data_IF_200666100168
#
_entry.id   IF_200666100168
#
_cell.length_a   1.000
_cell.length_b   1.000
_cell.length_c   1.000
_cell.angle_alpha   90.00
_cell.angle_beta   90.00
_cell.angle_gamma   90.00
#
_symmetry.space_group_name_H-M   'P 1'
#
loop_
_entity.id
_entity.type
_entity.pdbx_description
1 polymer ?
#
# COMPACT_ATOMS: atom_id res chain seq x y z
N UNK A 1 -22.36 5.65 -5.84
CA UNK A 1 -21.00 5.25 -5.40
C UNK A 1 -20.85 4.89 -6.33
N UNK A 2 -19.24 4.85 -6.79
CA UNK A 2 -18.97 4.07 -8.03
C UNK A 2 -17.98 2.93 -7.20
N UNK A 3 -18.43 1.60 -8.25
CA UNK A 3 -18.15 0.54 -7.75
C UNK A 3 -16.87 0.18 -8.38
N UNK A 4 -15.77 0.57 -7.87
CA UNK A 4 -14.15 0.28 -7.89
C UNK A 4 -13.71 -1.22 -7.03
N UNK A 5 -13.68 -2.41 -7.94
CA UNK A 5 -12.96 -3.34 -7.12
C UNK A 5 -11.69 -2.57 -6.56
N UNK A 6 -12.12 -3.97 -5.40
CA UNK A 6 -10.69 -3.32 -4.74
C UNK A 6 -9.21 -3.74 -5.33
N UNK A 7 -9.31 -4.27 -6.79
CA UNK A 7 -7.96 -4.49 -7.44
C UNK A 7 -8.11 -3.58 -8.76
N UNK A 8 -8.80 -2.82 -8.65
CA UNK A 8 -9.08 -1.57 -9.95
C UNK A 8 -7.66 -0.65 -9.78
N UNK A 9 -6.78 -0.60 -10.67
CA UNK A 9 -5.79 0.74 -10.93
C UNK A 9 -6.69 2.06 -10.67
N UNK A 10 -5.81 2.56 -9.78
CA UNK A 10 -6.34 4.24 -10.12
C UNK A 10 -6.05 4.85 -10.89
N UNK A 11 -6.60 5.64 -11.58
CA UNK A 11 -6.47 6.26 -12.53
C UNK A 11 -6.05 7.73 -12.68
N UNK A 12 -5.12 7.89 -13.78
CA UNK A 12 -4.15 9.22 -13.41
C UNK A 12 -4.74 10.50 -13.01
N UNK A 13 -5.93 11.16 -13.61
CA UNK A 13 -6.84 11.64 -13.04
C UNK A 13 -7.46 11.61 -11.48
N UNK A 14 -7.86 10.63 -11.20
CA UNK A 14 -7.79 10.12 -9.67
C UNK A 14 -6.78 10.16 -9.43
N UNK A 15 -5.60 10.18 -9.25
CA UNK A 15 -4.26 10.03 -8.54
C UNK A 15 -4.47 11.41 -8.26
N UNK A 16 -4.84 12.44 -9.01
CA UNK A 16 -4.53 13.57 -9.41
C UNK A 16 -5.20 14.37 -7.97
N UNK A 17 -6.41 14.09 -8.18
CA UNK A 17 -7.79 14.15 -7.47
C UNK A 17 -7.52 13.80 -5.69
N UNK A 18 -6.92 12.83 -5.36
CA UNK A 18 -6.92 12.27 -4.19
C UNK A 18 -5.46 13.04 -3.55
N UNK A 19 -4.41 13.12 -4.22
CA UNK A 19 -2.95 14.24 -3.91
C UNK A 19 -3.20 15.21 -4.20
N UNK A 20 -3.72 15.99 -5.07
CA UNK A 20 -4.17 17.51 -4.93
C UNK A 20 -2.94 17.79 -6.03
N UNK A 21 -2.51 17.30 -6.53
CA UNK A 21 -1.00 17.66 -6.80
C UNK A 21 -0.96 16.98 -8.55
N UNK A 22 -0.66 17.79 -9.25
CA UNK A 22 -0.43 17.40 -10.85
C UNK A 22 0.75 17.42 -11.30
N UNK A 23 1.60 17.65 -10.60
CA UNK A 23 3.21 17.34 -10.83
C UNK A 23 3.61 15.68 -10.30
N UNK A 24 3.56 14.84 -11.29
CA UNK A 24 4.07 13.05 -10.97
C UNK A 24 4.60 13.44 -9.79
N UNK A 25 5.89 13.66 -9.56
CA UNK A 25 6.81 13.80 -8.41
C UNK A 25 6.13 13.82 -6.96
N UNK A 26 5.41 15.34 -7.28
CA UNK A 26 4.97 15.82 -6.00
C UNK A 26 3.69 14.37 -5.94
N UNK A 27 2.99 14.10 -6.48
CA UNK A 27 2.06 12.83 -6.46
C UNK A 27 2.55 11.39 -5.54
N UNK A 28 3.76 10.91 -5.56
CA UNK A 28 5.02 9.90 -5.13
C UNK A 28 5.47 10.85 -4.28
N UNK A 29 5.55 11.57 -4.05
CA UNK A 29 5.74 11.90 -2.30
C UNK A 29 4.97 11.91 -1.43
N UNK A 30 3.66 12.41 -2.41
CA UNK A 30 2.34 12.53 -1.48
C UNK A 30 2.08 10.96 -1.04
N UNK A 31 2.15 10.13 -1.84
CA UNK A 31 1.32 8.34 -1.75
C UNK A 31 2.90 7.80 -0.80
N UNK A 32 4.15 8.33 -0.97
CA UNK A 32 5.20 7.50 -0.03
C UNK A 32 5.30 8.07 1.76
N UNK A 33 4.83 9.86 1.69
CA UNK A 33 4.08 10.25 3.07
C UNK A 33 2.96 10.00 3.92
N UNK A 34 2.01 8.94 2.88
CA UNK A 34 0.66 8.20 2.88
C UNK A 34 0.97 6.79 3.66
N UNK A 35 2.39 6.65 3.49
CA UNK A 35 2.86 5.04 3.17
C UNK A 35 1.97 4.22 2.51
N UNK A 36 1.54 4.45 0.95
CA UNK A 36 0.36 3.62 0.15
C UNK A 36 1.72 3.00 -0.70
N UNK A 37 1.55 1.68 -0.72
CA UNK A 37 2.04 1.17 -2.00
C UNK A 37 2.07 1.95 -3.34
N UNK A 38 2.75 2.40 -3.87
CA UNK A 38 2.64 2.29 -5.50
C UNK A 38 3.97 1.90 -6.91
N UNK A 39 4.42 1.85 -7.69
CA UNK A 39 4.95 1.70 -8.39
C UNK A 39 5.39 3.20 -9.28
N UNK A 40 6.34 3.43 -10.22
CA UNK A 40 6.66 4.53 -10.71
C UNK A 40 6.60 3.57 -12.39
N UNK A 41 5.88 4.30 -13.06
CA UNK A 41 5.44 4.25 -14.54
C UNK A 41 6.96 4.37 -15.24
N UNK A 42 7.40 4.18 -16.63
CA UNK A 42 8.56 5.13 -17.25
C UNK A 42 8.15 6.37 -17.49
N UNK A 43 7.04 7.19 -17.98
CA UNK A 43 6.40 8.46 -17.92
C UNK A 43 6.86 9.38 -16.08
N UNK A 44 7.25 8.74 -15.74
CA UNK A 44 7.69 9.22 -14.35
C UNK A 44 6.09 9.35 -12.94
N UNK A 45 5.26 8.39 -13.34
CA UNK A 45 3.58 9.07 -12.85
C UNK A 45 3.44 7.77 -12.05
N UNK A 46 3.01 8.27 -10.59
CA UNK A 46 2.54 7.04 -10.06
C UNK A 46 1.35 5.53 -10.23
N UNK A 47 1.67 4.88 -10.19
CA UNK A 47 0.60 3.15 -10.33
C UNK A 47 0.20 3.00 -9.05
N UNK A 48 -0.86 2.55 -9.17
CA UNK A 48 -1.41 1.85 -7.79
C UNK A 48 -2.86 1.62 -7.42
N UNK A 49 -3.20 0.38 -6.64
CA UNK A 49 -4.76 0.14 -6.76
C UNK A 49 -5.52 0.80 -5.68
N UNK A 50 -6.88 0.88 -5.85
CA UNK A 50 -7.65 1.12 -4.96
C UNK A 50 -7.49 0.31 -3.47
N UNK A 51 -6.94 -1.14 -3.25
CA UNK A 51 -6.94 -1.80 -2.21
C UNK A 51 -5.28 -1.44 -1.49
N UNK A 52 -4.83 -0.92 -2.29
CA UNK A 52 -2.85 -0.29 -1.87
C UNK A 52 -3.08 1.39 -1.50
N UNK A 53 -4.24 1.56 -1.86
CA UNK A 53 -4.63 3.11 -1.28
C UNK A 53 -5.41 3.16 -0.02
N UNK A 54 -6.29 2.27 0.40
CA UNK A 54 -7.24 1.88 1.74
C UNK A 54 -6.41 1.06 2.77
N UNK A 55 -6.00 0.27 1.89
CA UNK A 55 -5.18 -0.29 3.16
C UNK A 55 -3.16 -0.28 2.97
N UNK A 56 -2.91 1.01 3.68
CA UNK A 56 -1.00 1.56 3.29
C UNK A 56 -0.84 0.80 3.83
N UNK A 57 0.41 -0.22 2.90
CA UNK A 57 1.23 -1.21 3.71
C UNK A 57 2.57 -0.45 4.79
N UNK A 58 2.56 0.86 5.40
CA UNK A 58 3.29 1.51 5.93
C UNK A 58 2.24 1.72 7.24
N UNK A 59 0.82 1.03 7.54
CA UNK A 59 0.24 1.34 8.52
C UNK A 59 -0.13 -0.69 8.79
N UNK A 60 0.60 -1.73 8.27
CA UNK A 60 0.16 -2.85 8.28
C UNK A 60 1.29 -3.28 9.66
N UNK A 61 1.05 -2.98 10.71
CA UNK A 61 1.61 -3.84 12.43
C UNK A 61 2.05 -5.17 11.67
N UNK A 62 3.04 -5.36 11.00
CA UNK A 62 3.78 -6.74 11.25
C UNK A 62 2.78 -7.42 12.91
N UNK A 63 2.53 -8.31 12.45
CA UNK A 63 1.89 -9.30 13.18
C UNK A 63 3.09 -9.50 13.80
N UNK A 64 3.03 -8.74 15.02
CA UNK A 64 4.03 -9.14 16.31
C UNK A 64 4.54 -10.31 16.29
N UNK A 65 5.69 -10.82 16.07
CA UNK A 65 6.14 -11.73 15.68
C UNK A 65 5.56 -13.11 16.83
N UNK A 66 4.21 -13.54 16.34
CA UNK A 66 4.08 -14.77 17.39
C UNK A 66 5.19 -15.32 17.88
N UNK A 67 5.05 -15.02 18.99
CA UNK A 67 6.47 -16.04 19.98
C UNK A 67 6.89 -17.32 19.40
N UNK A 68 7.94 -17.32 19.13
CA UNK A 68 8.71 -18.88 18.60
C UNK A 68 8.40 -19.92 19.91
N UNK A 69 7.37 -19.97 20.20
CA UNK A 69 6.65 -21.70 20.80
C UNK A 69 7.20 -22.59 20.44
N UNK A 70 8.70 -22.75 20.10
CA UNK A 70 9.35 -23.73 20.01
C UNK A 70 8.75 -25.03 20.51
N UNK A 71 7.81 -25.76 20.17
CA UNK A 71 7.62 -27.33 20.75
C UNK A 71 8.39 -28.15 21.86
N UNK A 72 7.99 -28.34 23.09
CA UNK A 72 9.09 -28.72 24.40
C UNK A 72 8.69 -30.23 23.83
N UNK A 73 10.47 -30.56 22.75
CA UNK A 73 9.88 -32.33 22.81
C UNK A 73 11.00 -33.11 24.23
N UNK A 74 10.89 -32.39 25.33
CA UNK A 74 11.51 -33.27 26.07
C UNK A 74 10.41 -33.57 27.10
N UNK A 75 8.93 -34.08 26.35
CA UNK A 75 7.89 -34.43 27.19
C UNK A 75 7.74 -35.93 26.57
N UNK A 76 8.90 -37.02 26.48
CA UNK A 76 8.78 -38.00 26.07
C UNK A 76 10.44 -38.83 26.93
N UNK A 77 9.48 -39.19 28.36
CA UNK A 77 10.26 -40.35 28.99
C UNK A 77 9.48 -41.44 29.41
#
# INVERSE_FOLDING_TARGET
MSEHSETSIISDSDIEALTGYKIPTKQCDALRTAGIFFIVRRDGRPRTTWQHFNDPMGHRQQPAATSMQEPNFGAMD
#
